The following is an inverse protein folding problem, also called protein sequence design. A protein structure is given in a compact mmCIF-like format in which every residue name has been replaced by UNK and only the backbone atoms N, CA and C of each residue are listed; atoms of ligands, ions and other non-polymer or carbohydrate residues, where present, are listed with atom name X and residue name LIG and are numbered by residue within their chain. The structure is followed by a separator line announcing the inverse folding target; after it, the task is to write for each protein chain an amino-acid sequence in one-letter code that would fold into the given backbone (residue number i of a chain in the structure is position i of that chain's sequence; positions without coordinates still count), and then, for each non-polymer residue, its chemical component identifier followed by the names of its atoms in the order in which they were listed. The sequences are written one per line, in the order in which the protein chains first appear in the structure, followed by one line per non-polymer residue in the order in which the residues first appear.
data_IF_615008333276
#
_entry.id   IF_615008333276
#
_cell.length_a   1.000
_cell.length_b   1.000
_cell.length_c   1.000
_cell.angle_alpha   90.00
_cell.angle_beta   90.00
_cell.angle_gamma   90.00
#
_symmetry.space_group_name_H-M   'P 1'
#
loop_
_entity.id
_entity.type
_entity.pdbx_description
1 polymer ?
#
# COMPACT_ATOMS: atom_id res chain seq x y z
N UNK A 1 -5.62 29.43 36.66
CA UNK A 1 -4.63 28.57 36.70
C UNK A 1 -3.80 29.47 35.96
N UNK A 2 -2.96 30.41 35.64
CA UNK A 2 -1.95 30.78 35.22
C UNK A 2 -0.71 30.05 34.96
N UNK A 3 -0.75 29.73 33.68
CA UNK A 3 0.35 28.81 32.87
C UNK A 3 1.16 29.49 32.69
N UNK A 4 2.52 29.51 33.30
CA UNK A 4 3.44 31.08 32.76
C UNK A 4 3.73 30.02 31.02
N UNK A 5 4.28 31.72 30.43
CA UNK A 5 4.75 31.24 29.44
C UNK A 5 5.46 30.67 28.85
N UNK A 6 6.86 30.45 29.20
CA UNK A 6 7.53 29.34 29.07
C UNK A 6 7.22 27.99 29.92
N UNK A 7 6.29 27.73 30.35
CA UNK A 7 5.23 26.09 30.84
C UNK A 7 4.79 26.50 29.88
N UNK A 8 3.98 27.14 29.11
CA UNK A 8 3.12 26.47 27.31
C UNK A 8 3.80 26.65 26.42
N UNK A 9 4.92 27.28 26.85
CA UNK A 9 6.22 27.04 25.38
C UNK A 9 6.46 25.56 25.64
N UNK A 10 6.88 25.02 27.00
CA UNK A 10 7.51 23.68 26.86
C UNK A 10 6.22 22.87 26.79
N UNK A 11 5.21 22.41 26.96
CA UNK A 11 4.35 21.89 27.02
C UNK A 11 4.08 21.49 25.20
N UNK A 12 3.79 22.63 24.64
CA UNK A 12 3.58 23.01 23.38
C UNK A 12 4.80 22.46 22.54
N UNK A 13 6.18 22.18 22.55
CA UNK A 13 7.39 21.56 22.57
C UNK A 13 7.24 20.00 22.68
N UNK A 14 7.28 19.72 23.55
CA UNK A 14 6.87 18.53 24.28
C UNK A 14 5.93 17.44 23.64
N UNK A 15 4.47 18.25 23.02
CA UNK A 15 3.71 17.73 22.59
C UNK A 15 3.72 17.53 20.90
N UNK A 16 5.01 18.77 20.20
CA UNK A 16 5.27 19.01 19.16
C UNK A 16 6.20 17.25 18.51
N UNK A 17 7.20 17.06 19.75
CA UNK A 17 8.19 16.07 19.74
C UNK A 17 7.19 14.85 19.79
N UNK A 18 6.26 14.90 20.76
CA UNK A 18 5.89 13.60 20.61
C UNK A 18 4.90 13.20 19.41
N UNK A 19 4.05 14.72 18.62
CA UNK A 19 3.53 14.62 17.78
C UNK A 19 4.29 13.95 16.25
N UNK A 20 5.52 14.09 16.33
CA UNK A 20 6.80 14.35 15.50
C UNK A 20 7.55 12.77 15.33
N UNK A 21 7.67 12.04 17.04
CA UNK A 21 7.90 10.41 17.21
C UNK A 21 6.50 9.73 16.29
N UNK A 22 5.45 10.05 16.48
CA UNK A 22 4.07 9.65 16.88
C UNK A 22 3.97 9.57 14.75
N UNK A 23 4.32 10.65 14.11
CA UNK A 23 4.19 10.43 12.97
C UNK A 23 5.34 9.68 12.04
N UNK A 24 6.75 9.95 12.67
CA UNK A 24 7.47 9.00 11.78
C UNK A 24 7.33 7.73 12.45
N UNK A 25 6.50 6.92 13.50
CA UNK A 25 6.28 5.41 13.77
C UNK A 25 5.10 5.23 13.47
N UNK A 26 4.40 6.42 12.26
CA UNK A 26 2.96 5.83 11.56
C UNK A 26 3.44 4.59 11.09
N UNK A 27 2.08 3.45 11.05
CA UNK A 27 2.15 2.21 10.86
C UNK A 27 1.85 2.63 9.55
N UNK A 28 2.46 1.46 8.55
CA UNK A 28 2.74 2.00 6.96
C UNK A 28 0.87 1.66 6.53
N UNK A 29 0.26 2.75 5.52
CA UNK A 29 -0.99 2.92 5.07
C UNK A 29 -1.68 1.14 5.13
N UNK A 30 -1.11 0.29 4.61
CA UNK A 30 -1.73 -1.23 4.27
C UNK A 30 -0.41 -1.74 4.39
N UNK A 31 -0.39 -3.30 5.15
CA UNK A 31 0.80 -4.12 5.33
C UNK A 31 1.45 -4.46 3.82
N UNK A 32 2.49 -4.23 3.90
CA UNK A 32 3.35 -4.86 2.25
C UNK A 32 2.45 -6.47 1.92
N UNK A 33 2.46 -7.45 2.65
CA UNK A 33 2.58 -8.46 2.54
C UNK A 33 1.01 -8.85 1.84
N UNK A 34 0.15 -7.77 1.99
CA UNK A 34 -1.12 -7.92 1.30
C UNK A 34 -1.79 -7.66 -0.19
N UNK A 35 -0.81 -7.05 -0.51
CA UNK A 35 -0.71 -6.66 -1.82
C UNK A 35 0.02 -7.90 -2.62
N UNK A 36 1.22 -8.48 -2.02
CA UNK A 36 1.98 -9.77 -2.59
C UNK A 36 0.63 -10.91 -2.66
N UNK A 37 -0.10 -11.09 -1.41
CA UNK A 37 -0.63 -12.16 -0.86
C UNK A 37 -2.49 -12.10 -2.19
N UNK A 38 -3.04 -10.91 -2.75
CA UNK A 38 -3.57 -10.61 -3.84
C UNK A 38 -2.83 -11.01 -5.01
N UNK A 39 -1.78 -10.76 -5.45
CA UNK A 39 -0.99 -11.02 -6.89
C UNK A 39 -0.80 -12.74 -6.54
N UNK A 40 -0.82 -13.49 -5.44
CA UNK A 40 -0.51 -14.37 -5.54
C UNK A 40 -1.84 -15.60 -5.60
N UNK A 41 -2.38 -15.09 -5.35
CA UNK A 41 -4.21 -15.47 -5.28
C UNK A 41 -4.78 -15.46 -7.02
N UNK A 42 -4.17 -14.67 -7.82
CA UNK A 42 -4.12 -14.33 -9.52
C UNK A 42 -3.54 -15.14 -10.26
N UNK A 43 -2.12 -15.21 -9.31
CA UNK A 43 -1.33 -16.66 -10.03
C UNK A 43 -1.84 -18.28 -10.18
N UNK A 44 -2.58 -18.40 -8.54
CA UNK A 44 -2.89 -19.48 -8.43
C UNK A 44 -4.00 -19.75 -9.20
N UNK A 45 -5.34 -19.12 -8.86
CA UNK A 45 -6.34 -19.04 -10.11
C UNK A 45 -5.87 -19.34 -11.71
N UNK A 46 -4.90 -18.27 -12.64
CA UNK A 46 -4.55 -18.50 -13.64
C UNK A 46 -3.58 -19.49 -13.58
N UNK A 47 -2.66 -20.13 -12.97
CA UNK A 47 -2.64 -21.86 -12.94
C UNK A 47 -3.52 -22.79 -12.63
N UNK A 48 -4.68 -22.92 -12.00
CA UNK A 48 -5.95 -23.79 -11.87
C UNK A 48 -6.64 -23.59 -12.85
N UNK A 49 -6.61 -22.57 -13.59
CA UNK A 49 -7.81 -22.57 -14.97
C UNK A 49 -7.06 -22.58 -16.37
N UNK A 50 -5.80 -22.51 -15.91
CA UNK A 50 -4.90 -22.91 -17.63
C UNK A 50 -4.09 -24.03 -17.24
N UNK A 51 -3.54 -25.05 -16.22
CA UNK A 51 -2.73 -25.87 -16.59
C UNK A 51 -3.81 -26.83 -15.91
N UNK A 52 -3.84 -26.88 -14.46
CA UNK A 52 -5.34 -28.08 -14.22
C UNK A 52 -6.25 -27.82 -15.24
N UNK A 53 -7.05 -29.58 -15.13
CA UNK A 53 -7.84 -30.00 -15.86
C UNK A 53 -8.90 -29.76 -15.07
N UNK A 54 -10.20 -30.44 -15.76
CA UNK A 54 -11.64 -31.05 -14.82
C UNK A 54 -11.87 -30.56 -13.22
N UNK A 55 -12.16 -31.33 -12.67
CA UNK A 55 -12.85 -31.04 -11.18
C UNK A 55 -11.27 -30.32 -10.27
N UNK A 56 -10.32 -30.55 -10.43
CA UNK A 56 -9.12 -30.01 -10.12
C UNK A 56 -8.92 -28.77 -9.83
N UNK A 57 -8.98 -28.28 -11.08
CA UNK A 57 -9.63 -26.74 -11.24
C UNK A 57 -10.20 -25.98 -10.67
N UNK A 58 -11.11 -26.48 -10.01
CA UNK A 58 -12.60 -25.73 -9.02
C UNK A 58 -11.91 -25.62 -7.75
N UNK A 59 -11.25 -27.25 -7.44
CA UNK A 59 -10.79 -27.29 -6.39
C UNK A 59 -9.32 -26.58 -5.85
N UNK A 60 -8.57 -26.12 -6.98
CA UNK A 60 -7.77 -24.84 -7.02
C UNK A 60 -8.28 -23.23 -6.79
N UNK A 61 -9.15 -23.41 -7.56
CA UNK A 61 -9.98 -22.27 -7.43
C UNK A 61 -10.53 -22.01 -6.03
N UNK A 62 -11.03 -22.81 -5.45
CA UNK A 62 -12.03 -22.46 -4.11
C UNK A 62 -11.45 -23.03 -3.33
N UNK A 63 -10.18 -23.19 -2.98
CA UNK A 63 -9.02 -23.03 -2.22
C UNK A 63 -8.47 -21.81 -1.92
N UNK A 64 -8.07 -21.51 -3.19
CA UNK A 64 -7.98 -19.87 -3.39
C UNK A 64 -9.26 -18.73 -2.56
N UNK A 65 -9.97 -19.12 -2.89
CA UNK A 65 -10.97 -18.45 -2.65
C UNK A 65 -11.10 -18.52 -1.01
N UNK A 66 -11.13 -19.87 -0.16
CA UNK A 66 -11.15 -20.07 1.22
C UNK A 66 -9.72 -19.25 1.80
N UNK A 67 -8.61 -19.38 1.22
CA UNK A 67 -7.17 -18.87 1.47
C UNK A 67 -7.20 -16.90 1.24
N UNK A 68 -8.10 -16.69 0.92
CA UNK A 68 -8.45 -14.94 0.60
C UNK A 68 -9.46 -14.83 1.56
N UNK A 69 -10.46 -15.71 1.92
CA UNK A 69 -11.03 -15.01 3.27
C UNK A 69 -10.66 -15.36 4.58
N UNK A 70 -9.18 -16.52 4.70
CA UNK A 70 -8.75 -16.57 6.08
C UNK A 70 -7.46 -15.15 5.84
N UNK A 71 -7.20 -14.94 4.69
CA UNK A 71 -6.46 -13.64 4.28
C UNK A 71 -6.88 -12.38 4.39
N UNK A 72 -8.36 -12.34 4.63
CA UNK A 72 -9.25 -11.26 4.77
C UNK A 72 -9.06 -10.95 6.52
N UNK A 73 -9.72 -12.03 6.79
CA UNK A 73 -9.82 -12.41 8.40
C UNK A 73 -8.57 -11.53 9.31
N UNK A 74 -7.34 -12.29 8.62
CA UNK A 74 -6.35 -12.19 9.36
C UNK A 74 -5.76 -10.51 9.30
N UNK A 75 -5.90 -9.94 7.67
CA UNK A 75 -5.72 -8.50 7.60
C UNK A 75 -6.54 -7.92 8.31
N UNK A 76 -8.12 -7.90 9.01
CA UNK A 76 -8.83 -7.30 9.40
C UNK A 76 -8.24 -7.32 11.24
N UNK A 77 -7.92 -8.74 11.64
CA UNK A 77 -7.23 -8.98 12.77
C UNK A 77 -6.19 -8.14 12.90
N UNK A 78 -5.30 -7.76 11.92
CA UNK A 78 -4.06 -7.04 11.93
C UNK A 78 -4.14 -5.68 11.80
N UNK A 79 -4.56 -5.07 10.83
CA UNK A 79 -4.69 -3.85 10.82
C UNK A 79 -5.56 -3.27 12.09
N UNK A 80 -6.79 -3.75 12.33
CA UNK A 80 -8.11 -3.51 14.00
C UNK A 80 -6.40 -3.26 14.77
N UNK A 81 -5.33 -4.11 14.89
CA UNK A 81 -4.65 -3.57 16.17
C UNK A 81 -3.56 -2.54 16.06
N UNK A 82 -3.76 -1.74 14.86
CA UNK A 82 -2.94 -0.53 15.02
C UNK A 82 -3.17 0.27 15.37
N UNK A 83 -1.74 1.46 16.14
CA UNK A 83 -1.55 1.99 16.93
C UNK A 83 -1.89 3.21 16.17
N UNK A 84 -3.52 3.74 16.44
CA UNK A 84 -3.70 5.17 15.04
C UNK A 84 -3.31 5.81 14.10
N UNK A 85 -4.27 5.47 13.29
CA UNK A 85 -4.50 5.67 12.00
C UNK A 85 -4.14 7.23 11.53
N UNK A 86 -3.27 7.59 11.09
CA UNK A 86 -3.14 9.33 10.77
C UNK A 86 -4.78 9.74 10.02
N UNK A 87 -5.24 10.95 10.40
CA UNK A 87 -6.16 11.11 10.19
C UNK A 87 -6.28 11.72 8.16
N UNK A 88 -7.31 11.32 7.36
CA UNK A 88 -7.61 11.13 6.17
C UNK A 88 -7.25 12.76 5.49
N UNK A 89 -7.11 13.70 6.27
CA UNK A 89 -6.10 14.94 5.99
C UNK A 89 -5.17 14.94 5.79
N UNK A 90 -4.34 14.40 6.55
CA UNK A 90 -2.85 13.96 6.78
C UNK A 90 -2.40 13.46 5.56
N UNK A 91 -2.99 12.30 4.90
CA UNK A 91 -2.44 11.94 4.02
C UNK A 91 -2.88 12.82 2.33
N UNK A 92 -1.22 12.71 1.80
CA UNK A 92 -1.05 13.71 0.68
C UNK A 92 -1.85 12.98 -1.17
N UNK A 93 -2.77 13.51 -1.34
CA UNK A 93 -3.27 12.99 -2.69
C UNK A 93 -3.02 12.10 -3.52
N UNK A 94 -1.68 12.49 -3.47
CA UNK A 94 -0.70 11.95 -4.53
C UNK A 94 -0.46 11.10 -4.10
N UNK A 95 -0.60 10.16 -3.56
CA UNK A 95 0.01 8.86 -2.90
C UNK A 95 -1.37 8.03 -3.51
N UNK A 96 -2.56 8.27 -3.26
CA UNK A 96 -3.36 7.53 -4.09
C UNK A 96 -3.48 7.49 -5.43
N UNK A 97 -2.92 8.74 -5.80
CA UNK A 97 -2.90 8.56 -7.44
C UNK A 97 -1.86 7.91 -8.09
N UNK A 98 -0.39 8.14 -7.22
CA UNK A 98 0.38 7.25 -7.40
C UNK A 98 0.16 5.11 -7.62
N UNK A 99 -0.39 5.03 -6.26
CA UNK A 99 -1.10 3.76 -5.97
C UNK A 99 -1.97 3.17 -7.25
N UNK A 100 -2.96 4.48 -7.53
CA UNK A 100 -3.57 3.84 -8.53
C UNK A 100 -2.83 3.54 -10.23
N UNK A 101 -1.90 4.21 -10.05
CA UNK A 101 -0.98 4.52 -11.54
C UNK A 101 -0.27 3.36 -11.03
N UNK A 102 0.32 2.81 -10.23
CA UNK A 102 0.92 1.18 -10.23
C UNK A 102 0.35 0.35 -10.57
N UNK A 103 -1.33 0.24 -9.81
CA UNK A 103 -2.34 -1.02 -9.78
C UNK A 103 -2.75 -1.21 -11.05
N UNK A 104 -3.00 0.38 -12.27
CA UNK A 104 -3.18 0.01 -13.52
C UNK A 104 -1.98 -0.47 -14.23
N UNK A 105 -0.93 0.31 -13.61
CA UNK A 105 0.21 -0.27 -14.47
C UNK A 105 0.69 -1.73 -14.44
N UNK A 106 0.19 -2.22 -13.49
CA UNK A 106 0.26 -3.50 -13.28
C UNK A 106 -0.43 -4.24 -14.17
N UNK A 107 -1.57 -4.33 -13.90
CA UNK A 107 -2.89 -4.67 -14.70
C UNK A 107 -2.54 -4.77 -16.29
N UNK A 108 -2.24 -3.26 -16.69
CA UNK A 108 -1.67 -3.10 -18.34
C UNK A 108 -0.63 -4.02 -18.60
N UNK A 109 0.28 -4.25 -17.86
CA UNK A 109 1.62 -4.65 -18.33
C UNK A 109 1.18 -6.42 -17.84
N UNK A 110 0.12 -6.90 -17.17
CA UNK A 110 -0.25 -8.38 -17.44
C UNK A 110 -0.95 -8.97 -18.43
N UNK A 111 -2.11 -7.70 -19.19
CA UNK A 111 -2.73 -8.32 -20.24
C UNK A 111 -1.92 -8.33 -21.36
N UNK A 112 -0.13 -7.15 -21.58
CA UNK A 112 1.08 -6.84 -22.32
C UNK A 112 1.54 -8.42 -22.13
N UNK A 113 1.71 -8.94 -21.08
CA UNK A 113 2.52 -9.94 -21.21
C UNK A 113 2.12 -11.10 -21.49
N UNK A 114 0.39 -11.60 -21.07
CA UNK A 114 -0.38 -12.24 -22.07
C UNK A 114 -0.53 -12.53 -22.83
N UNK A 115 -0.48 -11.30 -24.03
CA UNK A 115 -0.63 -11.25 -25.38
C UNK A 115 1.06 -11.53 -26.15
N UNK A 116 2.11 -11.19 -25.36
CA UNK A 116 3.28 -11.52 -25.67
C UNK A 116 3.42 -12.72 -25.53
N UNK A 117 3.38 -13.56 -25.26
CA UNK A 117 3.70 -14.95 -24.41
C UNK A 117 2.67 -15.86 -25.44
N UNK A 118 1.07 -15.17 -25.72
CA UNK A 118 0.49 -15.63 -26.22
C UNK A 118 0.93 -16.11 -27.91
N UNK A 119 1.38 -14.40 -28.59
CA UNK A 119 2.27 -14.61 -29.62
C UNK A 119 3.37 -15.25 -29.44
N UNK A 120 3.95 -15.70 -29.16
CA UNK A 120 5.37 -16.62 -28.80
C UNK A 120 4.94 -17.74 -28.59
N UNK A 121 3.44 -18.29 -28.71
CA UNK A 121 3.02 -19.73 -28.77
C UNK A 121 3.32 -20.90 -27.07
N UNK A 122 4.37 -19.71 -26.46
CA UNK A 122 3.87 -20.65 -25.05
C UNK A 122 2.60 -21.49 -24.92
N UNK A 123 2.95 -22.37 -23.77
CA UNK A 123 1.84 -23.52 -23.38
C UNK A 123 0.62 -22.85 -22.72
N UNK A 124 1.39 -22.14 -21.28
CA UNK A 124 0.81 -21.59 -20.30
C UNK A 124 0.94 -19.43 -20.34
N UNK A 125 0.30 -18.98 -20.75
CA UNK A 125 0.75 -17.85 -21.65
C UNK A 125 0.65 -16.97 -20.13
N UNK A 126 -1.12 -17.21 -19.68
CA UNK A 126 -1.57 -16.55 -18.89
C UNK A 126 -1.03 -16.97 -17.25
N UNK A 127 -0.38 -18.14 -17.08
CA UNK A 127 -0.07 -18.71 -15.54
C UNK A 127 2.03 -17.91 -15.86
N UNK A 128 2.36 -18.05 -16.93
CA UNK A 128 3.48 -17.10 -16.53
C UNK A 128 3.27 -16.12 -16.80
N UNK A 129 2.78 -14.56 -17.34
CA UNK A 129 2.70 -13.35 -16.98
C UNK A 129 2.16 -13.12 -15.60
N UNK A 130 1.35 -14.39 -15.06
CA UNK A 130 0.86 -13.92 -13.98
C UNK A 130 1.91 -13.96 -12.70
N UNK A 131 2.65 -15.22 -13.14
CA UNK A 131 4.16 -15.64 -11.82
C UNK A 131 5.12 -14.32 -12.33
N UNK A 132 5.33 -13.93 -13.41
CA UNK A 132 6.15 -12.90 -13.71
C UNK A 132 5.37 -11.72 -12.99
N UNK A 133 4.42 -11.25 -13.10
CA UNK A 133 3.93 -9.99 -12.33
C UNK A 133 3.67 -10.02 -10.80
N UNK A 134 3.40 -11.64 -10.38
CA UNK A 134 4.10 -11.74 -8.86
C UNK A 134 5.43 -11.19 -8.74
N UNK A 135 6.26 -11.38 -9.34
CA UNK A 135 7.83 -11.26 -8.80
C UNK A 135 7.87 -9.84 -9.06
N UNK A 136 7.34 -9.25 -9.92
CA UNK A 136 7.37 -7.49 -9.87
C UNK A 136 6.81 -6.98 -8.35
N UNK A 137 5.78 -7.46 -8.19
CA UNK A 137 4.55 -7.14 -7.18
C UNK A 137 5.48 -7.66 -5.77
N UNK A 138 6.26 -8.94 -5.53
CA UNK A 138 6.84 -9.21 -4.59
C UNK A 138 8.21 -8.08 -4.39
N UNK A 139 8.94 -7.45 -5.19
CA UNK A 139 9.85 -6.27 -5.48
C UNK A 139 9.59 -5.29 -5.32
N UNK A 140 8.52 -4.58 -5.67
CA UNK A 140 7.47 -3.54 -5.61
C UNK A 140 6.58 -3.02 -4.68
N UNK A 141 5.98 -3.77 -3.98
CA UNK A 141 5.00 -3.87 -2.95
C UNK A 141 5.62 -3.29 -1.77
N UNK A 142 6.48 -3.34 -0.96
CA UNK A 142 7.52 -3.81 -0.19
C UNK A 142 7.72 -2.04 -0.17
N UNK A 143 8.46 -1.73 -1.36
CA UNK A 143 8.92 0.11 -1.78
C UNK A 143 7.54 0.88 -1.48
N UNK A 144 6.22 0.22 -1.73
CA UNK A 144 4.71 1.15 -2.04
C UNK A 144 4.49 2.04 -0.53
N UNK A 145 4.40 1.13 0.16
CA UNK A 145 3.93 1.64 1.59
C UNK A 145 5.17 2.21 2.57
N UNK A 146 6.14 2.36 2.15
CA UNK A 146 7.88 2.79 2.08
C UNK A 146 7.80 4.32 1.71
N UNK A 147 7.44 4.39 0.70
CA UNK A 147 7.91 5.37 -0.10
C UNK A 147 6.48 6.68 0.74
N UNK A 148 5.50 5.85 0.51
CA UNK A 148 4.34 6.85 1.01
C UNK A 148 3.98 7.15 2.10
N UNK A 149 5.07 6.27 3.45
CA UNK A 149 5.02 7.09 4.76
C UNK A 149 6.37 7.86 4.36
N UNK A 150 7.22 7.82 3.89
CA UNK A 150 8.33 9.05 3.64
C UNK A 150 7.65 9.94 2.95
N UNK A 151 6.76 10.39 1.64
CA UNK A 151 6.10 11.39 1.14
C UNK A 151 5.36 12.19 2.46
N UNK A 152 4.29 11.00 2.68
CA UNK A 152 3.34 12.03 3.83
C UNK A 152 3.67 12.55 4.88
N UNK A 153 5.14 12.06 5.56
CA UNK A 153 6.26 13.33 6.49
C UNK A 153 6.67 14.51 6.39
N UNK A 154 7.22 14.17 5.12
CA UNK A 154 7.62 15.78 3.88
C UNK A 154 6.85 16.28 3.51
N UNK A 155 5.41 16.09 3.07
CA UNK A 155 4.36 17.03 2.98
C UNK A 155 3.93 17.44 4.37
N UNK A 156 3.59 17.03 5.22
CA UNK A 156 3.42 17.55 6.78
C UNK A 156 4.73 18.35 7.11
N UNK A 157 5.85 18.77 7.10
CA UNK A 157 6.52 19.56 7.10
C UNK A 157 7.00 20.57 6.20
N UNK A 158 6.19 20.19 5.15
CA UNK A 158 6.18 21.35 4.13
C UNK A 158 5.19 22.21 4.50
N UNK A 159 3.72 21.68 4.70
CA UNK A 159 2.48 22.42 5.26
C UNK A 159 2.92 22.98 6.46
N UNK A 160 3.88 22.87 7.81
CA UNK A 160 4.10 23.26 8.84
C UNK A 160 4.90 24.48 8.61
N UNK A 161 6.16 24.15 7.75
CA UNK A 161 7.04 25.48 7.59
C UNK A 161 6.48 26.91 6.80
N UNK A 162 5.14 26.07 5.60
CA UNK A 162 4.09 27.67 5.04
C UNK A 162 3.11 27.90 5.49
N UNK A 163 2.40 26.90 7.03
CA UNK A 163 2.26 28.22 8.09
C UNK A 163 2.82 28.83 8.99
N UNK A 164 4.10 28.24 9.29
CA UNK A 164 5.23 29.28 10.28
C UNK A 164 5.82 30.73 9.42
N UNK A 165 5.33 30.90 8.07
CA UNK A 165 5.61 31.97 7.01
C UNK A 165 5.23 33.03 7.79
N UNK A 166 5.94 34.09 8.19
CA UNK A 166 5.03 35.12 8.39
C UNK A 166 4.39 35.75 7.12
N UNK A 167 2.97 36.07 7.48
CA UNK A 167 2.40 36.64 6.24
C UNK A 167 3.11 37.65 5.62
N UNK A 168 2.80 38.44 4.59
CA UNK A 168 3.87 39.55 3.89
C UNK A 168 2.87 40.53 4.36
N UNK A 169 3.70 41.56 5.08
CA UNK A 169 3.59 42.71 5.75
C UNK A 169 2.44 43.04 4.10
N UNK A 170 1.90 43.51 4.25
CA UNK A 170 1.03 44.55 3.20
C UNK A 170 1.35 45.66 3.80
N UNK A 171 1.88 46.75 3.57
CA UNK A 171 2.20 47.59 4.02
C UNK A 171 3.09 48.24 2.71
#
# INVERSE_FOLDING_TARGET
MNISPEEAARALEEVERTRRRTLRNAPPLFPSWYLVAIWAGVAVVQFSTEVLTGPVAWAGVLLTAAGYAAFMVKFFRDVSRWPMRPHRSLIDPMVWVAFGAWLVGGIVAGYALIAAFSAAGLAYPRTTASCCLLLVVAVTAPLLPRWMATRNARTAERRREGAAAPAPDDR
#
